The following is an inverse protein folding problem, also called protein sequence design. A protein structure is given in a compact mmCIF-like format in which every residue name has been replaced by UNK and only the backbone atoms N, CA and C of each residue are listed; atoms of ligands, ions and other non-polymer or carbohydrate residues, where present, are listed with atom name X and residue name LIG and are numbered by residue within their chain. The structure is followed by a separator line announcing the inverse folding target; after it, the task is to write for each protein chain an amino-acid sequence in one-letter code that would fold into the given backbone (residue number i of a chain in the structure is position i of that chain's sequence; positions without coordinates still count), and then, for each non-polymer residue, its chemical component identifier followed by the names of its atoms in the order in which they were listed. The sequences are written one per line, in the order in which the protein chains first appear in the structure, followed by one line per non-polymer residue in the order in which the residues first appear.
data_IF_475945033170
#
_entry.id   IF_475945033170
#
_cell.length_a   1.000
_cell.length_b   1.000
_cell.length_c   1.000
_cell.angle_alpha   90.00
_cell.angle_beta   90.00
_cell.angle_gamma   90.00
#
_symmetry.space_group_name_H-M   'P 1'
#
loop_
_entity.id
_entity.type
_entity.pdbx_description
1 polymer ?
#
# COMPACT_ATOMS: atom_id res chain seq x y z
N UNK A 1 24.33 19.85 -19.23
CA UNK A 1 23.02 18.15 -18.58
C UNK A 1 22.06 17.79 -19.49
N UNK A 2 22.08 17.25 -20.20
CA UNK A 2 20.30 16.86 -20.89
C UNK A 2 19.43 16.79 -20.12
N UNK A 3 18.47 17.69 -20.38
CA UNK A 3 17.44 17.93 -19.50
C UNK A 3 16.74 16.67 -19.47
N UNK A 4 16.37 15.80 -18.94
CA UNK A 4 15.63 14.29 -19.43
C UNK A 4 14.61 14.72 -19.05
N UNK A 5 14.06 15.08 -20.00
CA UNK A 5 12.23 15.55 -20.26
C UNK A 5 11.61 13.99 -19.90
N UNK A 6 11.00 13.86 -18.81
CA UNK A 6 10.59 12.48 -18.65
C UNK A 6 9.35 12.64 -19.76
N UNK A 7 9.43 11.81 -20.61
CA UNK A 7 8.12 11.68 -21.46
C UNK A 7 6.93 11.40 -20.52
N UNK A 8 5.77 12.38 -20.36
CA UNK A 8 4.59 12.00 -19.18
C UNK A 8 3.94 11.31 -20.83
N UNK A 9 3.50 10.52 -20.42
CA UNK A 9 2.38 9.45 -21.48
C UNK A 9 0.67 10.08 -20.22
N UNK A 10 0.15 10.62 -21.69
CA UNK A 10 -1.56 10.72 -21.23
C UNK A 10 -2.35 9.21 -21.30
N UNK A 11 -2.44 9.03 -20.09
CA UNK A 11 -3.71 8.28 -19.41
C UNK A 11 -4.94 8.89 -19.93
N UNK A 12 -5.48 8.38 -20.18
CA UNK A 12 -6.91 8.86 -20.16
C UNK A 12 -8.32 7.74 -19.48
N UNK A 13 -8.81 8.68 -18.71
CA UNK A 13 -9.90 7.28 -17.65
C UNK A 13 -11.23 8.24 -17.88
N UNK A 14 -11.92 7.18 -18.56
CA UNK A 14 -13.40 7.19 -18.57
C UNK A 14 -14.24 6.87 -16.77
N UNK A 15 -14.92 8.24 -16.35
CA UNK A 15 -15.31 7.80 -14.88
C UNK A 15 -16.51 8.33 -14.90
N UNK A 16 -17.85 7.86 -13.88
CA UNK A 16 -18.90 8.19 -14.08
C UNK A 16 -19.24 10.06 -13.10
N UNK A 17 -20.01 10.83 -14.03
CA UNK A 17 -19.77 12.25 -13.22
C UNK A 17 -19.87 11.83 -11.47
N UNK A 18 -20.26 10.97 -10.91
CA UNK A 18 -20.40 11.50 -9.17
C UNK A 18 -19.24 10.85 -8.87
N UNK A 19 -18.39 9.73 -9.61
CA UNK A 19 -17.08 9.83 -9.38
C UNK A 19 -15.95 10.54 -9.53
N UNK A 20 -16.07 11.52 -10.82
CA UNK A 20 -15.02 12.51 -11.06
C UNK A 20 -15.28 13.65 -10.09
N UNK A 21 -16.62 14.16 -9.33
CA UNK A 21 -17.13 14.89 -8.20
C UNK A 21 -16.61 14.49 -7.50
N UNK A 22 -16.32 13.51 -6.80
CA UNK A 22 -15.59 12.53 -5.57
C UNK A 22 -14.55 12.78 -5.46
N UNK A 23 -13.50 12.75 -6.47
CA UNK A 23 -12.38 13.05 -6.59
C UNK A 23 -11.58 14.36 -6.72
N UNK A 24 -12.15 15.43 -7.19
CA UNK A 24 -12.15 16.55 -7.28
C UNK A 24 -12.66 16.96 -5.54
N UNK A 25 -13.01 16.40 -5.27
CA UNK A 25 -13.35 17.09 -3.84
C UNK A 25 -12.36 16.66 -3.01
N UNK A 26 -12.19 15.35 -2.77
CA UNK A 26 -10.86 14.63 -2.13
C UNK A 26 -9.38 15.78 -2.27
N UNK A 27 -9.41 15.65 -3.97
CA UNK A 27 -8.11 16.49 -4.73
C UNK A 27 -8.00 17.97 -3.63
N UNK A 28 -9.28 18.47 -3.87
CA UNK A 28 -9.11 19.99 -3.16
C UNK A 28 -9.18 19.94 -1.69
N UNK A 29 -9.41 18.88 -1.11
CA UNK A 29 -9.20 18.66 0.48
C UNK A 29 -8.06 18.46 0.83
N UNK A 30 -7.19 18.23 0.10
CA UNK A 30 -5.79 17.47 0.72
C UNK A 30 -4.94 18.49 -0.11
N UNK A 31 -5.24 19.80 -1.23
CA UNK A 31 -4.91 20.63 -1.66
C UNK A 31 -3.82 20.46 -2.90
N UNK A 32 -4.28 19.37 -3.62
CA UNK A 32 -3.78 18.58 -4.50
C UNK A 32 -4.68 18.88 -6.15
N UNK A 33 -3.89 18.84 -7.31
CA UNK A 33 -4.62 18.61 -8.30
C UNK A 33 -5.05 17.27 -8.80
N UNK A 34 -6.29 16.77 -9.13
CA UNK A 34 -6.79 15.38 -9.57
C UNK A 34 -5.81 14.97 -10.07
N UNK A 35 -4.56 15.20 -10.89
CA UNK A 35 -3.80 14.44 -11.55
C UNK A 35 -2.89 13.70 -10.27
N UNK A 36 -2.08 14.47 -9.53
CA UNK A 36 -1.24 14.35 -8.27
C UNK A 36 -2.36 13.52 -7.33
N UNK A 37 -3.62 13.69 -7.06
CA UNK A 37 -4.39 13.01 -5.78
C UNK A 37 -4.43 11.59 -6.92
N UNK A 38 -5.05 11.26 -8.22
CA UNK A 38 -5.05 10.24 -8.28
C UNK A 38 -3.30 9.19 -8.23
N UNK A 39 -2.53 9.97 -8.59
CA UNK A 39 -1.31 9.50 -8.96
C UNK A 39 -0.78 9.11 -7.60
N UNK A 40 -0.92 9.96 -6.19
CA UNK A 40 -0.63 9.15 -4.76
C UNK A 40 -1.46 8.03 -4.84
N UNK A 41 -2.95 8.39 -4.84
CA UNK A 41 -3.72 7.08 -4.43
C UNK A 41 -3.16 5.66 -4.80
N UNK A 42 -2.75 5.85 -6.29
CA UNK A 42 -2.17 4.59 -6.94
C UNK A 42 -1.34 3.75 -6.87
N UNK A 43 0.06 5.36 -6.18
CA UNK A 43 1.14 4.67 -5.36
C UNK A 43 0.94 4.22 -4.37
N UNK A 44 -0.12 4.56 -3.75
CA UNK A 44 -0.16 4.30 -1.95
C UNK A 44 -1.03 3.19 -1.50
N UNK A 45 -1.83 2.28 -2.77
CA UNK A 45 -2.62 1.14 -3.31
C UNK A 45 -1.65 0.12 -3.29
N UNK A 46 -0.05 0.11 -4.59
CA UNK A 46 0.44 -0.47 -5.04
C UNK A 46 1.83 -0.82 -3.44
N UNK A 47 2.71 0.40 -3.02
CA UNK A 47 2.84 0.04 -1.52
C UNK A 47 2.43 -0.67 -0.64
N UNK A 48 0.97 -0.39 -0.27
CA UNK A 48 0.15 -1.41 0.78
C UNK A 48 -0.26 -2.58 -0.03
N UNK A 49 -0.06 -3.08 -1.16
CA UNK A 49 -0.34 -4.74 -1.99
C UNK A 49 1.26 -5.06 -1.60
N UNK A 50 2.55 -4.33 -2.68
CA UNK A 50 3.38 -4.95 -2.32
C UNK A 50 3.93 -5.50 -1.03
N UNK A 51 3.55 -4.48 0.45
CA UNK A 51 3.49 -4.89 1.42
C UNK A 51 3.28 -5.81 2.26
N UNK A 52 1.79 -6.06 1.50
CA UNK A 52 0.96 -7.17 1.98
C UNK A 52 1.30 -8.57 1.43
N UNK A 53 1.70 -8.62 -0.30
CA UNK A 53 2.45 -10.19 -0.39
C UNK A 53 3.72 -9.90 0.33
N UNK A 54 4.65 -8.97 0.71
CA UNK A 54 5.52 -9.22 1.32
C UNK A 54 5.49 -9.77 2.66
N UNK A 55 5.02 -9.33 3.99
CA UNK A 55 4.09 -9.84 5.26
C UNK A 55 3.80 -11.09 4.36
N UNK A 56 3.14 -11.60 3.80
CA UNK A 56 2.31 -12.81 3.48
C UNK A 56 3.88 -14.20 3.15
N UNK A 57 4.89 -13.40 2.47
CA UNK A 57 6.16 -14.01 2.17
C UNK A 57 6.95 -14.50 3.11
N UNK A 58 7.08 -13.66 4.33
CA UNK A 58 7.71 -13.35 5.44
C UNK A 58 7.01 -14.50 6.47
N UNK A 59 5.46 -14.63 7.07
CA UNK A 59 4.85 -15.45 7.06
C UNK A 59 4.90 -16.93 6.83
N UNK A 60 4.84 -17.13 5.64
CA UNK A 60 5.28 -17.98 4.65
C UNK A 60 6.70 -19.19 5.53
N UNK A 61 7.80 -18.07 5.37
CA UNK A 61 9.27 -18.55 5.70
C UNK A 61 8.99 -18.56 7.00
N UNK A 62 8.61 -17.90 7.65
CA UNK A 62 8.43 -18.04 9.46
C UNK A 62 7.80 -19.27 9.97
N UNK A 63 6.79 -19.50 8.95
CA UNK A 63 6.03 -20.75 8.82
C UNK A 63 7.00 -22.30 8.68
N UNK A 64 7.67 -21.81 7.92
CA UNK A 64 8.67 -22.91 7.32
C UNK A 64 10.00 -23.09 8.20
N UNK A 65 10.44 -22.12 9.58
CA UNK A 65 11.19 -22.28 9.81
C UNK A 65 11.06 -23.38 11.82
N UNK A 66 11.88 -24.05 11.65
CA UNK A 66 11.44 -24.75 12.59
C UNK A 66 12.04 -24.44 13.80
N UNK A 67 13.13 -24.02 13.80
CA UNK A 67 14.09 -22.75 15.01
C UNK A 67 12.95 -22.06 15.44
N UNK A 68 12.46 -21.50 14.60
CA UNK A 68 11.65 -20.26 14.75
C UNK A 68 10.23 -20.92 15.62
N UNK A 69 9.55 -21.79 15.35
CA UNK A 69 8.23 -22.29 15.90
C UNK A 69 8.61 -22.26 17.02
N UNK A 70 9.75 -23.25 17.86
CA UNK A 70 10.19 -23.63 18.85
C UNK A 70 10.34 -22.19 20.15
N UNK A 71 10.78 -21.29 19.36
CA UNK A 71 11.32 -19.94 20.18
C UNK A 71 9.89 -18.91 20.44
N UNK A 72 9.42 -19.13 19.16
CA UNK A 72 7.54 -18.51 19.42
C UNK A 72 6.58 -19.15 20.15
N UNK A 73 6.52 -20.79 20.38
CA UNK A 73 5.61 -21.79 21.51
C UNK A 73 6.47 -21.84 22.30
N UNK A 74 7.10 -20.19 23.17
CA UNK A 74 7.50 -20.15 24.66
C UNK A 74 6.37 -20.36 25.24
N UNK A 75 6.60 -21.01 26.39
CA UNK A 75 5.48 -21.22 27.75
C UNK A 75 5.31 -19.80 28.84
N UNK A 76 6.46 -18.89 28.33
CA UNK A 76 6.40 -17.94 29.22
C UNK A 76 5.46 -16.53 28.59
N UNK A 77 4.86 -16.51 27.24
CA UNK A 77 4.07 -15.53 26.61
C UNK A 77 2.80 -15.85 26.62
N UNK A 78 2.31 -17.10 27.13
CA UNK A 78 1.18 -17.60 27.59
C UNK A 78 0.50 -17.12 28.59
N UNK A 79 1.39 -16.58 29.44
CA UNK A 79 0.72 -15.31 30.62
C UNK A 79 -0.04 -14.32 30.13
N UNK A 80 -0.12 -13.90 29.00
CA UNK A 80 -0.36 -12.50 28.39
C UNK A 80 -1.61 -12.52 27.86
N UNK A 81 -1.74 -14.00 27.09
CA UNK A 81 -2.96 -14.61 26.27
C UNK A 81 -4.36 -13.99 27.42
N UNK A 82 -4.41 -13.98 28.57
CA UNK A 82 -5.02 -14.51 29.28
C UNK A 82 -5.54 -12.98 29.66
N UNK A 83 -5.31 -11.52 29.33
CA UNK A 83 -5.35 -10.61 29.75
C UNK A 83 -6.97 -9.98 28.98
#
# INVERSE_FOLDING_TARGET
MPRIDVARERLSIDVFPEEHRQIKSFAALHGETIREYVLECIRERLRKETEKKDLTVLAMRLDQDPLFKQAWDNKKDAAYDKL
#
